data_IF_597516205787
#
_entry.id   IF_597516205787
#
_cell.length_a   1.000
_cell.length_b   1.000
_cell.length_c   1.000
_cell.angle_alpha   90.00
_cell.angle_beta   90.00
_cell.angle_gamma   90.00
#
_symmetry.space_group_name_H-M   'P 1'
#
loop_
_entity.id
_entity.type
_entity.pdbx_description
1 polymer ?
#
# COMPACT_ATOMS: atom_id res chain seq x y z
N UNK A 1 20.27 3.62 -16.28
CA UNK A 1 20.78 3.76 -15.10
C UNK A 1 22.01 3.50 -14.93
N UNK A 2 22.60 4.22 -13.90
CA UNK A 2 23.70 3.92 -13.26
C UNK A 2 23.84 3.60 -11.24
N UNK A 3 24.60 2.95 -11.07
CA UNK A 3 24.80 2.39 -9.85
C UNK A 3 24.12 3.75 -8.57
N UNK A 4 24.46 4.59 -8.73
CA UNK A 4 24.10 5.49 -8.09
C UNK A 4 22.81 6.13 -8.09
N UNK A 5 22.30 6.01 -9.43
CA UNK A 5 20.53 6.32 -9.23
C UNK A 5 20.31 5.57 -9.05
N UNK A 6 20.46 4.40 -8.89
CA UNK A 6 19.67 2.74 -8.31
C UNK A 6 19.53 2.99 -6.75
N UNK A 7 20.90 3.16 -6.11
CA UNK A 7 21.22 3.07 -4.89
C UNK A 7 19.81 4.59 -4.52
N UNK A 8 19.84 5.67 -5.05
CA UNK A 8 19.05 6.79 -4.58
C UNK A 8 17.59 6.26 -4.56
N UNK A 9 17.14 6.02 -5.41
CA UNK A 9 15.93 5.66 -5.92
C UNK A 9 15.43 4.54 -4.68
N UNK A 10 16.58 3.11 -4.37
CA UNK A 10 16.20 2.77 -3.34
C UNK A 10 16.00 2.84 -1.85
N UNK A 11 16.86 3.83 -1.48
CA UNK A 11 17.29 4.70 -0.60
C UNK A 11 15.71 5.41 -0.60
N UNK A 12 15.40 6.18 -0.94
CA UNK A 12 13.98 6.93 -1.57
C UNK A 12 12.96 6.57 -1.05
N UNK A 13 12.86 4.99 -2.08
CA UNK A 13 11.48 4.35 -1.68
C UNK A 13 11.68 3.89 -0.56
N UNK A 14 12.58 3.02 0.47
CA UNK A 14 12.89 2.09 1.54
C UNK A 14 12.47 3.64 2.51
N UNK A 15 12.30 4.87 2.53
CA UNK A 15 12.03 5.97 3.77
C UNK A 15 10.94 5.85 3.49
N UNK A 16 10.44 6.60 2.39
CA UNK A 16 8.50 6.53 1.85
C UNK A 16 7.56 5.93 1.70
N UNK A 17 7.91 4.65 1.56
CA UNK A 17 7.06 3.26 2.14
C UNK A 17 6.37 3.94 3.00
N UNK A 18 7.21 3.06 3.71
CA UNK A 18 6.39 3.12 5.64
C UNK A 18 5.99 4.63 6.29
N UNK A 19 6.41 5.91 5.43
CA UNK A 19 5.68 7.38 5.88
C UNK A 19 5.01 7.56 4.61
N UNK A 20 3.61 7.91 5.02
CA UNK A 20 2.34 8.17 4.65
C UNK A 20 2.71 9.74 3.30
N UNK A 21 3.56 9.39 2.83
CA UNK A 21 4.07 10.88 1.79
C UNK A 21 4.08 10.33 0.70
N UNK A 22 3.20 8.69 0.05
CA UNK A 22 3.30 8.79 -1.11
C UNK A 22 5.05 8.31 -2.16
N UNK A 23 5.38 7.41 -1.86
CA UNK A 23 6.79 6.89 -1.79
C UNK A 23 6.66 7.06 -4.05
N UNK A 24 5.68 6.48 -4.87
CA UNK A 24 5.62 6.26 -6.36
C UNK A 24 5.63 7.90 -6.49
N UNK A 25 4.98 8.70 -5.73
CA UNK A 25 5.14 10.45 -6.12
C UNK A 25 6.80 10.85 -5.51
N UNK A 26 7.47 10.23 -4.77
CA UNK A 26 8.66 10.60 -5.11
C UNK A 26 9.53 9.94 -5.79
N UNK A 27 9.23 8.53 -6.33
CA UNK A 27 9.92 8.00 -7.69
C UNK A 27 9.88 8.64 -8.80
N UNK A 28 8.67 9.39 -8.92
CA UNK A 28 8.80 10.25 -9.95
C UNK A 28 9.59 11.51 -9.78
N UNK A 29 8.93 11.97 -9.16
CA UNK A 29 9.99 13.79 -8.66
C UNK A 29 11.35 13.62 -8.48
N UNK A 30 12.02 12.55 -8.35
CA UNK A 30 13.80 12.45 -7.58
C UNK A 30 14.26 12.66 -9.09
N UNK A 31 13.96 11.61 -10.02
CA UNK A 31 14.18 11.63 -11.73
C UNK A 31 14.27 13.01 -11.97
N UNK A 32 12.85 13.86 -12.02
CA UNK A 32 12.67 15.03 -12.15
C UNK A 32 13.40 15.99 -11.87
N UNK A 33 13.56 15.95 -10.37
CA UNK A 33 14.59 17.49 -10.30
C UNK A 33 15.89 16.97 -9.97
N UNK A 34 16.76 16.02 -10.48
CA UNK A 34 17.78 15.64 -10.50
C UNK A 34 18.02 15.74 -11.78
N UNK A 35 16.93 15.77 -12.94
CA UNK A 35 17.34 15.47 -14.74
C UNK A 35 17.61 14.58 -15.03
N UNK A 36 17.87 13.38 -14.52
CA UNK A 36 17.46 11.99 -14.77
C UNK A 36 16.94 11.49 -15.63
N UNK A 37 17.37 10.49 -16.46
CA UNK A 37 16.12 9.72 -17.21
C UNK A 37 15.05 8.89 -16.20
N UNK A 38 14.16 8.75 -17.04
CA UNK A 38 12.95 8.03 -15.98
C UNK A 38 13.36 6.56 -15.76
N UNK A 39 13.56 6.12 -14.60
CA UNK A 39 13.85 4.50 -14.77
C UNK A 39 12.77 3.65 -14.98
N UNK A 40 11.61 4.21 -14.69
CA UNK A 40 10.75 3.07 -15.47
C UNK A 40 9.79 2.20 -14.47
N UNK A 41 8.57 1.54 -14.77
CA UNK A 41 7.84 0.71 -13.83
C UNK A 41 8.42 -0.50 -13.75
N UNK A 42 9.52 -0.76 -14.22
CA UNK A 42 10.21 -2.23 -13.51
C UNK A 42 10.61 -2.30 -12.24
N UNK A 43 12.01 -0.56 -12.65
CA UNK A 43 12.78 -0.70 -11.67
C UNK A 43 11.81 -0.23 -9.82
N UNK A 44 10.44 0.82 -10.51
CA UNK A 44 9.83 1.14 -8.71
C UNK A 44 8.88 -0.05 -8.93
N UNK A 45 8.91 -1.26 -9.31
CA UNK A 45 7.95 -2.19 -8.64
C UNK A 45 9.06 -3.07 -8.02
N UNK A 46 10.74 -3.07 -8.75
CA UNK A 46 11.53 -4.07 -8.06
C UNK A 46 11.92 -3.28 -6.27
N UNK A 47 11.89 -2.32 -6.59
CA UNK A 47 12.06 -1.52 -5.39
C UNK A 47 10.78 -1.58 -4.30
N UNK A 48 9.60 -1.56 -4.72
CA UNK A 48 8.40 -1.78 -3.91
C UNK A 48 8.66 -3.38 -3.44
N UNK A 49 9.34 -4.20 -4.06
CA UNK A 49 9.56 -5.66 -3.81
C UNK A 49 10.50 -5.61 -2.38
N UNK A 50 11.48 -5.16 -2.48
CA UNK A 50 12.57 -4.57 -1.64
C UNK A 50 12.00 -4.03 -0.06
N UNK A 51 11.14 -3.39 -0.25
CA UNK A 51 10.04 -2.97 0.87
C UNK A 51 9.42 -4.02 1.25
N UNK A 52 8.66 -4.83 0.32
CA UNK A 52 7.67 -5.79 0.78
C UNK A 52 8.95 -6.92 1.90
N UNK A 53 9.95 -7.22 1.56
CA UNK A 53 10.80 -7.94 2.35
C UNK A 53 10.99 -7.34 3.66
N UNK A 54 11.33 -6.21 4.02
CA UNK A 54 11.20 -5.11 4.99
C UNK A 54 10.12 -5.07 6.00
N UNK A 55 8.84 -4.85 4.60
CA UNK A 55 7.62 -5.55 5.59
C UNK A 55 7.74 -6.73 6.61
N UNK A 56 8.10 -8.07 5.35
CA UNK A 56 7.93 -9.47 6.07
C UNK A 56 8.68 -9.91 7.28
N UNK A 57 10.04 -8.71 7.22
CA UNK A 57 10.99 -8.86 8.06
C UNK A 57 10.48 -8.32 10.05
N UNK A 58 10.08 -7.04 9.75
CA UNK A 58 9.83 -6.13 10.54
C UNK A 58 8.27 -6.89 11.22
N UNK A 59 7.09 -7.33 10.49
CA UNK A 59 6.03 -8.00 11.23
C UNK A 59 6.15 -9.72 11.03
N UNK A 60 7.24 -10.22 11.09
CA UNK A 60 7.39 -11.68 10.80
C UNK A 60 6.38 -12.25 11.67
N UNK A 61 6.29 -12.08 13.09
CA UNK A 61 5.31 -12.29 13.64
C UNK A 61 4.00 -12.08 13.49
N UNK A 62 3.32 -11.17 12.89
CA UNK A 62 2.23 -11.03 12.55
C UNK A 62 1.72 -12.01 11.02
N UNK A 63 2.67 -12.31 10.27
CA UNK A 63 2.92 -12.62 9.38
C UNK A 63 2.82 -14.58 9.85
N UNK A 64 3.21 -14.92 10.62
CA UNK A 64 3.49 -15.96 10.94
C UNK A 64 2.05 -16.55 12.01
N UNK A 65 1.23 -15.86 12.55
CA UNK A 65 0.05 -15.88 13.10
C UNK A 65 -1.12 -15.37 11.90
N UNK A 66 -0.73 -15.06 10.90
CA UNK A 66 -1.94 -14.81 9.60
C UNK A 66 -1.92 -16.22 9.08
N UNK A 67 -0.24 -16.87 8.88
CA UNK A 67 -0.37 -17.86 7.70
C UNK A 67 -0.86 -19.25 8.74
N UNK A 68 -0.58 -18.98 10.23
CA UNK A 68 -0.95 -19.93 11.25
C UNK A 68 -2.95 -20.37 11.35
N UNK A 69 -3.00 -18.91 11.30
CA UNK A 69 -4.32 -18.90 11.52
C UNK A 69 -5.44 -19.02 9.88
N UNK A 70 -4.80 -19.29 9.12
CA UNK A 70 -5.70 -19.76 7.76
C UNK A 70 -5.31 -21.29 7.94
N UNK A 71 -4.30 -21.44 7.98
CA UNK A 71 -4.22 -23.02 8.01
C UNK A 71 -5.14 -23.92 9.51
N UNK A 72 -5.09 -22.87 10.27
CA UNK A 72 -6.62 -23.50 11.31
C UNK A 72 -7.92 -23.30 10.67
N UNK A 73 -7.96 -22.64 9.75
CA UNK A 73 -9.41 -22.30 9.02
C UNK A 73 -9.75 -23.61 8.11
N UNK A 74 -8.87 -24.07 7.67
CA UNK A 74 -8.57 -24.97 7.26
C UNK A 74 -9.10 -26.57 8.19
N UNK A 75 -8.79 -26.48 9.35
CA UNK A 75 -8.83 -27.44 10.14
C UNK A 75 -10.81 -27.18 11.02
N UNK A 76 -10.92 -26.31 10.12
CA UNK A 76 -12.19 -25.74 10.68
C UNK A 76 -12.34 -24.78 12.10
N UNK A 77 -11.01 -24.19 12.36
CA UNK A 77 -11.40 -23.43 13.46
C UNK A 77 -11.20 -22.10 13.27
N UNK A 78 -11.88 -21.10 13.52
CA UNK A 78 -12.07 -19.93 13.57
C UNK A 78 -11.72 -19.35 14.47
N UNK A 79 -9.99 -18.67 13.74
CA UNK A 79 -9.58 -17.83 14.59
C UNK A 79 -9.53 -16.55 14.33
N UNK A 80 -9.05 -15.61 15.66
CA UNK A 80 -9.16 -14.04 14.86
C UNK A 80 -7.83 -13.83 14.23
N UNK A 81 -6.69 -14.69 13.95
CA UNK A 81 -5.97 -14.12 13.12
C UNK A 81 -6.28 -14.78 11.92
N UNK A 82 -7.19 -16.09 11.73
CA UNK A 82 -7.50 -16.87 10.42
C UNK A 82 -8.73 -15.51 9.53
N UNK A 83 -9.88 -14.64 11.04
CA UNK A 83 -10.37 -13.92 10.32
C UNK A 83 -9.64 -12.66 9.57
N UNK A 84 -8.90 -12.63 10.24
CA UNK A 84 -7.52 -11.13 9.74
C UNK A 84 -7.21 -11.21 8.73
N UNK A 85 -6.78 -12.69 8.59
CA UNK A 85 -6.16 -13.17 7.17
C UNK A 85 -7.38 -13.13 5.61
N UNK A 86 -8.32 -13.53 6.10
CA UNK A 86 -9.51 -13.18 5.27
C UNK A 86 -9.66 -12.17 4.71
N UNK A 87 -9.43 -10.89 5.67
CA UNK A 87 -10.20 -9.66 5.65
C UNK A 87 -9.18 -9.00 4.74
N UNK A 88 -7.72 -9.05 5.03
CA UNK A 88 -7.07 -9.02 4.32
C UNK A 88 -6.91 -9.23 2.57
N UNK A 89 -6.87 -10.26 2.68
CA UNK A 89 -7.47 -10.80 1.20
C UNK A 89 -8.43 -10.56 0.55
N UNK A 90 -9.66 -10.16 0.93
CA UNK A 90 -10.91 -9.67 0.77
C UNK A 90 -10.84 -8.19 0.38
N UNK A 91 -9.78 -7.38 1.13
CA UNK A 91 -10.06 -6.21 0.89
C UNK A 91 -9.06 -5.75 0.12
N UNK A 92 -7.97 -6.96 -0.32
CA UNK A 92 -7.16 -6.38 -1.64
C UNK A 92 -7.82 -6.34 -3.07
N UNK A 93 -8.77 -7.50 -2.89
CA UNK A 93 -9.79 -7.53 -4.14
C UNK A 93 -10.25 -6.01 -5.27
N UNK A 94 -10.70 -5.08 -3.92
CA UNK A 94 -11.15 -3.58 -4.73
C UNK A 94 -9.83 -2.97 -5.48
N UNK A 95 -8.86 -3.08 -5.02
CA UNK A 95 -7.67 -2.37 -5.70
C UNK A 95 -7.18 -2.91 -6.84
N UNK A 96 -7.59 -4.62 -6.43
CA UNK A 96 -6.83 -5.43 -7.64
C UNK A 96 -7.83 -4.93 -8.97
N UNK A 97 -9.13 -5.02 -9.02
CA UNK A 97 -10.31 -4.77 -9.62
C UNK A 97 -10.22 -3.54 -10.29
N UNK A 98 -10.06 -2.42 -9.55
CA UNK A 98 -9.47 -1.18 -10.35
C UNK A 98 -8.23 -0.68 -11.22
N UNK A 99 -7.10 -1.87 -10.56
CA UNK A 99 -5.99 -2.12 -11.25
C UNK A 99 -6.24 -2.40 -12.83
N UNK A 100 -6.79 -3.69 -12.82
CA UNK A 100 -7.41 -4.43 -13.94
C UNK A 100 -8.26 -3.26 -15.07
N UNK A 101 -8.83 -2.31 -14.59
CA UNK A 101 -10.10 -1.79 -15.01
C UNK A 101 -9.30 -0.67 -15.47
N UNK A 102 -8.26 0.08 -14.82
CA UNK A 102 -7.23 1.27 -15.41
C UNK A 102 -6.51 0.91 -15.95
N UNK A 103 -5.71 -0.88 -16.09
CA UNK A 103 -5.00 -1.21 -17.16
C UNK A 103 -6.03 -1.35 -18.70
N UNK A 104 -7.46 -1.70 -18.50
CA UNK A 104 -8.47 -2.08 -19.95
C UNK A 104 -8.33 -0.81 -20.48
N UNK A 105 -8.67 0.45 -19.46
CA UNK A 105 -8.69 1.49 -20.12
C UNK A 105 -7.98 2.51 -21.04
N UNK A 106 -6.61 2.12 -20.78
CA UNK A 106 -5.39 2.69 -20.85
C UNK A 106 -4.86 4.30 -20.40
N UNK A 107 -5.25 4.38 -18.89
CA UNK A 107 -4.94 5.36 -18.04
C UNK A 107 -3.52 5.36 -17.95
N UNK A 108 -2.88 4.76 -17.96
CA UNK A 108 -1.39 4.46 -18.31
C UNK A 108 -0.42 5.91 -18.07
N UNK A 109 -0.83 7.29 -19.15
CA UNK A 109 -0.52 8.43 -19.39
C UNK A 109 -0.35 9.48 -17.89
N UNK A 110 -1.47 8.75 -17.17
CA UNK A 110 -1.62 9.88 -15.90
C UNK A 110 -1.03 9.64 -14.83
N UNK A 111 0.08 8.52 -14.94
CA UNK A 111 0.55 7.63 -13.91
C UNK A 111 2.31 8.38 -13.61
N UNK A 112 2.92 9.14 -14.49
CA UNK A 112 3.73 10.30 -14.48
C UNK A 112 3.92 11.08 -14.49
N UNK A 113 2.51 12.20 -14.12
CA UNK A 113 2.41 13.34 -14.21
C UNK A 113 2.61 14.01 -13.35
N UNK A 114 3.65 14.68 -13.14
CA UNK A 114 4.37 15.47 -12.06
C UNK A 114 2.47 16.80 -11.13
N UNK A 115 2.44 17.25 -11.81
CA UNK A 115 1.32 18.25 -11.33
C UNK A 115 0.18 17.29 -11.08
N UNK A 116 -0.48 15.74 -11.38
CA UNK A 116 -1.31 14.96 -10.92
C UNK A 116 -0.77 14.67 -9.35
N UNK A 117 0.59 14.20 -9.30
CA UNK A 117 1.63 14.00 -7.55
C UNK A 117 1.11 14.89 -7.27
N UNK A 118 1.58 15.93 -7.81
CA UNK A 118 1.36 16.98 -6.61
C UNK A 118 0.04 17.64 -6.18
N UNK A 119 -0.78 17.79 -6.63
CA UNK A 119 -2.76 17.80 -6.21
C UNK A 119 -2.53 16.54 -5.53
N UNK A 120 -2.45 15.80 -5.69
CA UNK A 120 -3.30 14.62 -4.87
C UNK A 120 -2.18 13.86 -3.71
N UNK A 121 -0.97 14.52 -3.81
CA UNK A 121 -0.66 15.19 -2.78
C UNK A 121 -0.74 15.08 -1.23
N UNK A 122 -0.97 16.77 -1.95
CA UNK A 122 -1.55 17.70 -1.27
C UNK A 122 -3.31 17.87 -0.48
N UNK A 123 -3.95 16.83 -1.23
CA UNK A 123 -5.32 16.78 -1.30
C UNK A 123 -5.22 15.35 -0.02
N UNK A 124 -4.78 14.53 -0.90
CA UNK A 124 -4.78 13.15 0.51
C UNK A 124 -4.12 13.66 1.72
N UNK A 125 -3.05 14.02 1.87
CA UNK A 125 -2.25 14.88 3.04
C UNK A 125 -3.09 15.65 3.87
N UNK A 126 -4.11 16.83 3.33
CA UNK A 126 -5.03 17.33 4.00
C UNK A 126 -5.88 16.35 4.49
N UNK A 127 -6.43 15.34 3.93
CA UNK A 127 -7.85 14.10 3.96
C UNK A 127 -7.13 13.46 5.19
N UNK A 128 -5.58 13.25 5.23
CA UNK A 128 -4.94 12.55 6.24
C UNK A 128 -4.93 13.22 7.72
N UNK A 129 -4.90 14.49 7.73
CA UNK A 129 -4.85 15.58 8.78
C UNK A 129 -5.96 15.60 9.39
N UNK A 130 -7.14 15.31 8.18
CA UNK A 130 -8.51 15.53 8.89
C UNK A 130 -8.92 14.46 9.69
N UNK A 131 -8.30 13.39 9.20
CA UNK A 131 -8.72 11.94 10.12
C UNK A 131 -8.27 11.70 10.95
N UNK A 132 -6.92 11.88 11.03
CA UNK A 132 -6.11 12.21 12.52
C UNK A 132 -6.82 13.07 13.84
N UNK A 133 -6.77 14.18 12.98
CA UNK A 133 -7.49 15.56 14.17
C UNK A 133 -9.05 14.46 14.83
N UNK A 134 -9.77 14.42 13.70
CA UNK A 134 -11.72 13.50 14.16
C UNK A 134 -11.46 12.03 14.71
N UNK A 135 -10.35 11.15 14.09
CA UNK A 135 -10.37 10.50 14.12
C UNK A 135 -10.21 9.81 16.06
N UNK A 136 -11.19 9.01 16.66
CA UNK A 136 -11.04 8.48 18.21
C UNK A 136 -10.11 7.53 17.90
N UNK A 137 -9.01 7.48 18.98
CA UNK A 137 -8.14 6.02 19.24
C UNK A 137 -8.84 5.22 19.85
N UNK A 138 -9.96 4.77 19.55
CA UNK A 138 -11.15 3.61 20.47
C UNK A 138 -11.09 2.25 20.18
N UNK A 139 -10.43 1.90 18.62
CA UNK A 139 -10.21 0.64 17.92
C UNK A 139 -9.01 -0.08 18.02
N UNK A 140 -8.77 -1.04 18.31
CA UNK A 140 -7.55 -1.57 17.73
C UNK A 140 -8.31 -3.12 16.85
N UNK A 141 -6.96 -3.39 16.25
CA UNK A 141 -6.94 -4.35 15.03
C UNK A 141 -7.58 -5.78 15.23
N UNK A 142 -7.60 -6.25 16.67
CA UNK A 142 -8.24 -7.13 17.35
C UNK A 142 -9.82 -7.01 17.00
N UNK A 143 -10.46 -5.38 16.85
CA UNK A 143 -11.73 -5.30 16.94
C UNK A 143 -11.92 -5.29 15.20
N UNK A 144 -10.82 -5.72 14.64
CA UNK A 144 -11.49 -5.26 12.73
C UNK A 144 -12.79 -6.16 12.24
N UNK A 145 -13.72 -5.49 11.85
CA UNK A 145 -14.54 -6.06 11.02
C UNK A 145 -14.71 -6.54 9.73
N UNK A 146 -14.94 -7.14 8.87
CA UNK A 146 -15.11 -7.87 7.54
C UNK A 146 -15.65 -5.99 6.88
N UNK A 147 -16.60 -5.71 7.22
CA UNK A 147 -17.02 -4.17 6.92
C UNK A 147 -16.11 -2.96 6.87
N UNK A 148 -15.24 -3.14 7.98
CA UNK A 148 -14.08 -2.23 7.70
C UNK A 148 -13.37 -2.49 7.81
N UNK A 149 -12.82 -3.59 6.92
CA UNK A 149 -11.24 -3.83 6.00
C UNK A 149 -11.76 -3.55 4.66
N UNK A 150 -13.17 -4.03 4.25
CA UNK A 150 -13.98 -3.73 2.77
C UNK A 150 -13.76 -2.25 2.74
N UNK A 151 -14.42 -1.64 3.82
CA UNK A 151 -13.99 -0.27 3.23
C UNK A 151 -12.39 0.86 3.33
N UNK A 152 -11.80 -0.21 4.00
CA UNK A 152 -10.28 0.29 3.83
C UNK A 152 -9.55 -0.31 2.47
N UNK A 153 -10.48 -1.44 2.29
CA UNK A 153 -9.78 -1.92 0.72
C UNK A 153 -10.50 -0.92 -0.39
N UNK A 154 -11.43 -1.04 -0.22
CA UNK A 154 -11.99 0.42 -1.30
C UNK A 154 -11.49 1.60 -1.45
N UNK A 155 -11.00 2.05 -0.16
CA UNK A 155 -9.79 3.35 -0.25
C UNK A 155 -8.81 2.83 -0.60
N UNK A 156 -8.01 1.95 -0.58
CA UNK A 156 -6.68 1.13 -0.78
C UNK A 156 -6.64 1.22 -2.29
N UNK A 157 -7.57 1.23 -3.59
CA UNK A 157 -7.99 1.15 -4.61
C UNK A 157 -7.56 2.66 -5.16
N UNK A 158 -8.23 3.65 -4.77
CA UNK A 158 -7.69 5.17 -4.80
C UNK A 158 -5.92 5.52 -4.72
N UNK A 159 -5.45 4.19 -4.05
CA UNK A 159 -3.72 4.30 -4.07
C UNK A 159 -3.05 4.38 -5.27
N UNK A 160 -3.95 3.87 -6.52
CA UNK A 160 -3.66 3.57 -7.92
C UNK A 160 -3.97 4.75 -8.30
N UNK A 161 -3.88 5.70 -7.95
CA UNK A 161 -3.53 7.07 -8.61
C UNK A 161 -2.44 7.91 -7.98
N UNK A 162 -1.69 8.56 -8.71
CA UNK A 162 -0.36 8.78 -8.74
C UNK A 162 -0.29 9.98 -7.60
N UNK A 163 0.70 9.78 -6.68
CA UNK A 163 0.79 10.92 -5.76
C UNK A 163 -0.63 10.48 -4.42
N UNK A 164 -1.25 9.58 -4.35
CA UNK A 164 -1.96 9.01 -3.12
C UNK A 164 -1.05 8.13 -2.99
N UNK A 165 -0.75 8.07 -1.85
CA UNK A 165 0.18 6.88 -0.72
C UNK A 165 -1.00 6.17 -0.39
N UNK A 166 -0.24 4.77 -0.85
CA UNK A 166 -1.29 3.97 -0.25
C UNK A 166 -1.29 3.43 1.23
N UNK A 167 -0.15 3.32 1.78
CA UNK A 167 -0.08 3.30 3.63
C UNK A 167 -1.19 4.65 3.88
N UNK A 168 -0.96 5.99 3.49
CA UNK A 168 -1.17 7.27 3.63
C UNK A 168 -2.78 7.00 3.63
N UNK A 169 -3.47 6.53 2.66
CA UNK A 169 -5.31 6.14 2.16
C UNK A 169 -5.94 5.35 3.26
N UNK A 170 -5.08 3.99 3.41
CA UNK A 170 -5.29 2.98 4.48
C UNK A 170 -5.26 3.38 5.74
N UNK A 171 -4.42 4.15 5.65
CA UNK A 171 -4.00 4.81 7.45
C UNK A 171 -5.27 5.56 7.33
N UNK A 172 -5.35 6.22 6.55
CA UNK A 172 -6.68 7.44 6.65
C UNK A 172 -8.04 7.08 6.89
N UNK A 173 -8.22 6.14 5.75
CA UNK A 173 -9.34 5.25 6.10
C UNK A 173 -10.07 4.42 7.52
N UNK A 174 -8.74 3.98 8.13
CA UNK A 174 -8.41 2.90 9.34
C UNK A 174 -9.21 4.17 10.57
N UNK A 175 -8.01 5.32 10.33
CA UNK A 175 -8.41 6.72 11.39
C UNK A 175 -10.22 7.37 11.12
N UNK A 176 -10.31 7.62 10.16
CA UNK A 176 -11.54 7.95 10.16
C UNK A 176 -12.72 6.90 10.56
N UNK A 177 -12.61 5.30 10.93
CA UNK A 177 -12.91 4.13 11.33
C UNK A 177 -13.14 4.10 13.08
N UNK A 178 -12.12 5.12 13.58
CA UNK A 178 -11.43 4.76 14.77
C UNK A 178 -10.47 4.16 15.61
N UNK A 179 -9.27 3.49 14.32
CA UNK A 179 -8.28 2.75 14.99
C UNK A 179 -7.66 3.52 15.43
N UNK A 180 -6.87 3.30 16.18
CA UNK A 180 -5.74 3.68 17.24
C UNK A 180 -4.57 4.13 16.11
N UNK A 181 -3.83 4.96 16.45
CA UNK A 181 -2.85 5.22 14.77
C UNK A 181 -1.28 3.67 14.95
N UNK A 182 -1.03 3.15 15.53
CA UNK A 182 -0.09 2.21 15.77
C UNK A 182 -0.83 1.01 15.03
N UNK A 183 -2.06 0.95 15.23
CA UNK A 183 -3.16 -0.22 14.60
C UNK A 183 -3.83 0.06 13.28
N UNK A 184 -4.29 1.37 12.92
CA UNK A 184 -3.86 2.07 11.55
C UNK A 184 -2.99 1.53 10.74
N UNK A 185 -1.48 1.71 11.07
CA UNK A 185 -0.65 1.31 10.49
C UNK A 185 -0.34 0.35 10.30
N UNK A 186 -0.29 -0.76 11.30
CA UNK A 186 -0.31 -1.94 11.18
C UNK A 186 -0.95 -2.90 10.48
N UNK A 187 -2.27 -2.58 10.32
CA UNK A 187 -3.25 -3.15 8.90
C UNK A 187 -3.22 -2.68 7.48
N UNK A 188 -2.65 -0.96 7.95
CA UNK A 188 -1.88 -1.15 6.29
C UNK A 188 -1.14 -1.50 5.55
N UNK A 189 -0.21 -1.66 6.72
CA UNK A 189 1.53 -2.62 6.20
C UNK A 189 1.35 -4.10 5.65
N UNK A 190 0.58 -4.75 6.69
CA UNK A 190 -0.24 -6.09 6.40
C UNK A 190 -0.94 -6.94 4.93
N UNK A 191 -2.13 -5.60 4.95
CA UNK A 191 -2.95 -5.22 3.84
C UNK A 191 -1.68 -4.88 2.53
N UNK A 192 -0.87 -4.26 2.70
CA UNK A 192 0.34 -3.75 1.35
C UNK A 192 0.80 -5.18 1.23
N UNK A 193 1.57 -6.17 1.70
CA UNK A 193 1.75 -7.70 1.37
C UNK A 193 1.01 -7.91 -0.02
N UNK A 194 0.12 -8.67 0.18
CA UNK A 194 -1.04 -8.70 -1.04
C UNK A 194 -1.01 -8.28 -2.14
N UNK A 195 -1.06 -7.05 -1.90
CA UNK A 195 -1.14 -5.84 -3.16
C UNK A 195 0.55 -5.65 -3.96
N UNK A 196 1.31 -5.09 -2.87
CA UNK A 196 2.72 -5.26 -3.89
C UNK A 196 2.78 -6.78 -4.16
N UNK A 197 2.76 -7.54 -3.49
CA UNK A 197 3.54 -8.68 -4.27
C UNK A 197 2.20 -9.36 -5.42
N UNK A 198 1.22 -9.10 -5.45
CA UNK A 198 0.18 -9.25 -6.54
C UNK A 198 1.07 -8.20 -7.32
N UNK A 199 1.62 -7.08 -7.39
CA UNK A 199 2.15 -6.15 -8.19
C UNK A 199 3.07 -6.58 -8.91
N UNK A 200 4.18 -7.52 -8.20
CA UNK A 200 5.20 -7.88 -8.35
C UNK A 200 5.08 -8.89 -9.56
N UNK A 201 4.47 -9.73 -9.20
CA UNK A 201 3.69 -10.87 -9.91
C UNK A 201 3.03 -10.77 -11.15
N UNK A 202 2.61 -9.95 -11.20
CA UNK A 202 1.80 -9.25 -12.61
C UNK A 202 2.75 -8.59 -13.56
N UNK A 203 3.91 -7.98 -13.20
CA UNK A 203 5.32 -7.49 -13.58
C UNK A 203 5.52 -8.58 -14.24
N UNK A 204 5.94 -9.26 -13.79
CA UNK A 204 7.02 -10.67 -13.74
C UNK A 204 6.41 -11.30 -15.17
N UNK A 205 4.50 -11.63 -15.02
CA UNK A 205 4.10 -12.72 -15.72
C UNK A 205 3.74 -11.40 -17.43
N UNK A 206 4.37 -10.17 -17.28
CA UNK A 206 4.53 -9.38 -18.94
C UNK A 206 5.59 -9.03 -19.03
N UNK A 207 6.58 -9.69 -18.47
CA UNK A 207 7.77 -9.58 -19.18
C UNK A 207 8.62 -10.87 -19.95
N UNK A 208 8.07 -12.07 -19.49
CA UNK A 208 7.98 -13.06 -19.80
C UNK A 208 7.34 -13.46 -21.16
#
# INVERSE_FOLDING_TARGET
MTIEQIIVIAVVQGITEFLPISSSGHLVLVPYLLHWPDQGQFVDVMVHVGTLFAILIYFWRDVWKLVVGTLELFKGKVTQDGKLAIYIVLATIPAVAFGLFLKKFGFGSLERSVTVVAWNTVIFGILMLIADMIGKQEKTIENMTLKNALFIGVAQALALIPGTSRSGITMTAARFLNYTRPDAARFSFLLGIPAIAGAGVLLSLIHI
#
